data_IF_777501566402
#
_entry.id   IF_777501566402
#
_cell.length_a   1.000
_cell.length_b   1.000
_cell.length_c   1.000
_cell.angle_alpha   90.00
_cell.angle_beta   90.00
_cell.angle_gamma   90.00
#
_symmetry.space_group_name_H-M   'P 1'
#
loop_
_entity.id
_entity.type
_entity.pdbx_description
1 polymer ?
#
# COMPACT_ATOMS: atom_id res chain seq x y z
N UNK A 1 -14.99 -10.10 -15.16
CA UNK A 1 -13.54 -10.15 -14.38
C UNK A 1 -12.57 -10.08 -15.24
N UNK A 2 -11.54 -9.27 -15.93
CA UNK A 2 -10.32 -9.50 -16.68
C UNK A 2 -9.28 -10.01 -15.51
N UNK A 3 -8.93 -11.17 -15.49
CA UNK A 3 -7.23 -11.12 -15.22
C UNK A 3 -6.06 -10.85 -16.06
N UNK A 4 -4.93 -10.21 -14.90
CA UNK A 4 -3.63 -10.11 -15.91
C UNK A 4 -3.33 -11.13 -16.89
N UNK A 5 -2.62 -10.86 -17.75
CA UNK A 5 -1.94 -11.78 -18.32
C UNK A 5 -0.36 -12.58 -17.67
N UNK A 6 -0.41 -11.75 -16.93
CA UNK A 6 1.04 -12.25 -16.04
C UNK A 6 1.11 -12.42 -14.86
N UNK A 7 1.61 -13.39 -14.21
CA UNK A 7 1.42 -13.39 -12.54
C UNK A 7 1.60 -11.69 -11.09
N UNK A 8 0.46 -11.75 -10.57
CA UNK A 8 1.07 -10.51 -9.71
C UNK A 8 1.75 -11.26 -8.42
N UNK A 9 3.08 -10.40 -8.52
CA UNK A 9 4.06 -10.94 -7.55
C UNK A 9 3.81 -9.58 -6.38
N UNK A 10 3.86 -9.72 -5.42
CA UNK A 10 3.94 -8.41 -4.38
C UNK A 10 3.77 -8.57 -3.29
N UNK A 11 3.54 -7.58 -2.60
CA UNK A 11 3.92 -7.59 -0.88
C UNK A 11 2.40 -6.57 -0.41
N UNK A 12 2.65 -6.66 0.41
CA UNK A 12 1.69 -5.59 1.87
C UNK A 12 3.03 -4.44 2.16
N UNK A 13 2.42 -3.32 1.98
CA UNK A 13 3.11 -2.08 1.69
C UNK A 13 2.49 -0.97 2.66
N UNK A 14 3.15 -0.64 3.77
CA UNK A 14 2.42 0.14 5.13
C UNK A 14 3.24 1.22 4.93
N UNK A 15 3.00 2.15 4.58
CA UNK A 15 4.27 4.00 4.76
C UNK A 15 3.94 3.83 5.95
N UNK A 16 2.56 3.85 6.85
CA UNK A 16 2.14 4.43 8.57
C UNK A 16 2.96 3.89 9.51
N UNK A 17 3.38 2.58 9.13
CA UNK A 17 4.62 1.43 9.61
C UNK A 17 5.81 2.25 9.88
N UNK A 18 6.43 2.91 8.71
CA UNK A 18 7.52 3.37 8.37
C UNK A 18 8.15 4.14 9.51
N UNK A 19 9.62 3.56 10.15
CA UNK A 19 10.30 5.10 11.08
C UNK A 19 10.43 6.23 10.41
N UNK A 20 11.00 6.67 9.12
CA UNK A 20 11.14 6.78 8.29
C UNK A 20 10.94 7.25 6.93
N UNK A 21 10.59 8.42 6.27
CA UNK A 21 10.26 8.22 4.60
C UNK A 21 11.46 7.72 3.91
N UNK A 22 11.06 6.76 3.11
CA UNK A 22 11.67 5.68 2.32
C UNK A 22 11.55 5.20 1.07
N UNK A 23 9.85 6.26 0.77
CA UNK A 23 9.52 5.52 0.10
C UNK A 23 9.76 5.34 -1.97
N UNK A 24 10.44 6.29 -2.05
CA UNK A 24 11.56 6.26 -3.20
C UNK A 24 12.38 4.96 -3.16
N UNK A 25 12.78 4.91 -2.16
CA UNK A 25 14.07 4.20 -2.19
C UNK A 25 13.17 3.12 -1.88
N UNK A 26 12.32 2.42 -1.61
CA UNK A 26 11.18 1.31 -1.48
C UNK A 26 11.18 0.83 -2.82
N UNK A 27 10.37 1.72 -3.61
CA UNK A 27 9.92 1.66 -4.80
C UNK A 27 10.49 1.28 -5.69
N UNK A 28 12.19 1.83 -5.67
CA UNK A 28 13.51 1.81 -6.41
C UNK A 28 13.68 0.09 -6.26
N UNK A 29 13.61 -0.13 -5.30
CA UNK A 29 14.22 -1.50 -5.18
C UNK A 29 12.80 -3.09 -5.05
N UNK A 30 11.67 -2.45 -5.12
CA UNK A 30 10.50 -3.31 -5.40
C UNK A 30 10.95 -3.56 -7.19
N UNK A 31 11.23 -2.77 -7.59
CA UNK A 31 11.09 -2.83 -9.13
C UNK A 31 12.24 -3.18 -9.56
N UNK A 32 13.69 -3.04 -8.37
CA UNK A 32 14.57 -3.91 -8.99
C UNK A 32 14.40 -5.65 -8.78
N UNK A 33 13.70 -6.07 -7.77
CA UNK A 33 13.46 -6.79 -7.13
C UNK A 33 11.89 -8.03 -8.13
N UNK A 34 11.65 -6.67 -9.25
CA UNK A 34 10.88 -7.54 -9.93
C UNK A 34 9.47 -8.02 -9.51
N UNK A 35 8.94 -6.95 -8.23
CA UNK A 35 7.80 -6.63 -7.86
C UNK A 35 6.91 -5.90 -8.60
N UNK A 36 5.33 -6.25 -8.76
CA UNK A 36 4.94 -5.71 -10.01
C UNK A 36 3.13 -5.15 -8.79
N UNK A 37 2.85 -5.47 -7.80
CA UNK A 37 2.11 -5.52 -7.07
C UNK A 37 1.91 -5.17 -5.62
N UNK A 38 1.47 -4.33 -5.36
CA UNK A 38 1.29 -3.97 -3.75
C UNK A 38 -0.34 -3.78 -2.87
N UNK A 39 -0.09 -4.49 -1.83
CA UNK A 39 -1.83 -3.87 -1.39
C UNK A 39 -1.32 -3.20 -0.04
N UNK A 40 -2.58 -2.15 -0.07
CA UNK A 40 -2.10 -1.02 1.17
C UNK A 40 -3.51 -1.03 1.83
N UNK A 41 -3.55 -0.46 2.68
CA UNK A 41 -4.76 0.07 3.68
C UNK A 41 -5.08 -1.14 4.83
N UNK A 42 -4.49 -2.34 4.99
CA UNK A 42 -4.76 -3.47 5.60
C UNK A 42 -4.73 -3.29 7.15
N UNK A 43 -5.87 -3.34 7.91
CA UNK A 43 -6.01 -3.39 9.20
C UNK A 43 -6.01 -1.60 9.51
N UNK A 44 -6.26 -0.43 8.35
CA UNK A 44 -6.26 0.77 9.07
C UNK A 44 -7.71 1.21 9.23
N UNK A 45 -8.56 0.46 9.22
CA UNK A 45 -10.46 0.75 9.98
C UNK A 45 -10.51 2.25 10.28
N UNK A 46 -9.65 1.78 11.33
CA UNK A 46 -9.76 2.98 12.59
C UNK A 46 -9.14 4.29 12.19
N UNK A 47 -8.03 4.38 11.07
CA UNK A 47 -7.37 5.24 10.72
C UNK A 47 -8.22 6.23 9.88
N UNK A 48 -9.08 5.22 8.82
CA UNK A 48 -9.53 5.70 7.27
C UNK A 48 -11.12 5.75 7.67
N UNK A 49 -11.98 5.64 8.66
CA UNK A 49 -12.35 5.77 9.52
C UNK A 49 -12.98 6.32 11.05
N UNK A 50 -11.95 7.26 11.57
CA UNK A 50 -11.88 7.35 13.25
C UNK A 50 -12.95 7.15 13.84
N UNK A 51 -14.08 7.96 13.20
CA UNK A 51 -15.49 7.60 13.74
C UNK A 51 -16.87 7.33 12.84
N UNK A 52 -17.82 6.91 13.25
CA UNK A 52 -19.10 6.50 12.69
C UNK A 52 -19.13 7.96 11.31
N UNK A 53 -19.06 6.92 9.88
CA UNK A 53 -19.60 8.39 8.58
C UNK A 53 -18.43 9.32 8.80
N UNK A 54 -17.45 9.42 9.30
CA UNK A 54 -16.27 9.92 9.35
C UNK A 54 -14.92 9.49 8.58
N UNK A 55 -14.88 9.95 7.22
CA UNK A 55 -13.75 9.26 6.26
C UNK A 55 -12.86 10.13 6.42
N UNK A 56 -11.68 9.26 6.52
CA UNK A 56 -9.92 10.11 6.27
C UNK A 56 -9.06 9.30 5.33
N UNK A 57 -9.38 9.24 3.99
CA UNK A 57 -8.11 8.67 2.99
C UNK A 57 -6.95 8.91 2.65
N UNK A 58 -6.42 10.60 3.42
CA UNK A 58 -5.10 11.04 3.21
C UNK A 58 -3.88 9.99 3.07
N UNK A 59 -3.83 9.50 4.08
CA UNK A 59 -3.00 8.41 4.11
C UNK A 59 -2.83 7.44 3.25
N UNK A 60 -3.81 7.63 2.27
CA UNK A 60 -3.71 6.38 1.44
C UNK A 60 -3.52 6.81 0.17
N UNK A 61 -4.36 7.90 -0.33
CA UNK A 61 -4.49 8.30 -1.62
C UNK A 61 -3.43 9.68 -1.80
#
# INVERSE_FOLDING_TARGET
MTYPDHILFGTAYYTEYLPADRLETDFKLMKAAHINLIRIAESTWSTEEPSEGHFDFSQIL
#
